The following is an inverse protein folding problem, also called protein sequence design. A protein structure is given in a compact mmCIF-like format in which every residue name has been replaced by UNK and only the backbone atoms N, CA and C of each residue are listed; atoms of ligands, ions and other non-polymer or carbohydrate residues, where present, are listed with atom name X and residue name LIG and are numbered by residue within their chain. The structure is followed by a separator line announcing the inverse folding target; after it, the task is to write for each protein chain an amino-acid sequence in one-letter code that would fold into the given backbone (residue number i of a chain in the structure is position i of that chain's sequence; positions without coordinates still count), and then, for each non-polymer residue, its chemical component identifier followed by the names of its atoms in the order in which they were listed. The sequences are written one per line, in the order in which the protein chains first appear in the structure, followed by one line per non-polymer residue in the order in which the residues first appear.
data_IF_886806955845
#
_entry.id   IF_886806955845
#
_cell.length_a   1.000
_cell.length_b   1.000
_cell.length_c   1.000
_cell.angle_alpha   90.00
_cell.angle_beta   90.00
_cell.angle_gamma   90.00
#
_symmetry.space_group_name_H-M   'P 1'
#
loop_
_entity.id
_entity.type
_entity.pdbx_description
1 polymer ?
#
# COMPACT_ATOMS: atom_id res chain seq x y z
N UNK A 1 27.23 -42.89 -21.88
CA UNK A 1 26.76 -43.82 -23.04
C UNK A 1 25.03 -44.62 -22.46
N UNK A 2 24.36 -44.02 -22.59
CA UNK A 2 22.82 -44.44 -22.75
C UNK A 2 22.12 -43.43 -22.63
N UNK A 3 21.76 -43.11 -24.11
CA UNK A 3 20.66 -41.89 -24.44
C UNK A 3 19.31 -42.59 -24.55
N UNK A 4 18.19 -41.96 -24.36
CA UNK A 4 17.01 -42.47 -24.49
C UNK A 4 16.19 -41.35 -25.06
N UNK A 5 15.76 -41.14 -25.74
CA UNK A 5 14.89 -40.32 -26.45
C UNK A 5 13.66 -41.15 -27.18
N UNK A 6 12.19 -40.59 -26.78
CA UNK A 6 11.07 -41.11 -27.24
C UNK A 6 9.93 -40.17 -27.06
N UNK A 7 9.04 -39.98 -28.73
CA UNK A 7 8.53 -38.96 -28.89
C UNK A 7 6.81 -39.26 -27.70
N UNK A 8 6.20 -38.21 -27.93
CA UNK A 8 4.75 -37.26 -27.76
C UNK A 8 3.78 -38.67 -28.66
N UNK A 9 2.25 -38.53 -28.69
CA UNK A 9 1.68 -37.54 -28.07
C UNK A 9 0.32 -38.25 -27.48
N UNK A 10 -0.14 -37.46 -26.30
CA UNK A 10 -2.02 -37.73 -26.50
C UNK A 10 -2.98 -36.95 -25.66
N UNK A 11 -3.59 -36.63 -25.76
CA UNK A 11 -4.68 -35.21 -25.50
C UNK A 11 -5.73 -36.10 -25.19
N UNK A 12 -6.15 -35.45 -23.70
CA UNK A 12 -7.86 -34.59 -23.87
C UNK A 12 -8.14 -33.83 -22.42
N UNK A 13 -8.33 -32.38 -22.18
CA UNK A 13 -9.51 -31.79 -22.42
C UNK A 13 -9.16 -31.94 -20.43
N UNK A 14 -9.73 -30.39 -19.90
CA UNK A 14 -10.96 -29.90 -18.92
C UNK A 14 -10.25 -28.71 -18.26
N UNK A 15 -10.47 -27.93 -18.60
CA UNK A 15 -11.43 -26.51 -18.21
C UNK A 15 -11.61 -26.31 -16.91
N UNK A 16 -10.74 -25.00 -16.84
CA UNK A 16 -11.31 -24.29 -15.52
C UNK A 16 -10.59 -22.93 -15.81
N UNK A 17 -11.23 -21.73 -16.65
CA UNK A 17 -10.79 -20.44 -17.02
C UNK A 17 -10.88 -19.34 -16.03
N UNK A 18 -9.58 -19.00 -15.70
CA UNK A 18 -9.59 -17.37 -14.89
C UNK A 18 -10.19 -16.19 -16.06
N UNK A 19 -10.37 -15.36 -16.16
CA UNK A 19 -10.83 -14.43 -17.16
C UNK A 19 -9.05 -13.18 -17.09
N UNK A 20 -9.19 -13.92 -18.15
CA UNK A 20 -7.79 -13.02 -18.70
C UNK A 20 -8.32 -11.60 -18.95
N UNK A 21 -7.77 -10.12 -18.79
CA UNK A 21 -8.03 -8.79 -18.96
C UNK A 21 -7.45 -9.04 -20.24
N UNK A 22 -7.94 -8.61 -21.77
CA UNK A 22 -7.36 -8.49 -22.94
C UNK A 22 -6.90 -7.46 -22.62
N UNK A 23 -5.84 -6.69 -22.37
CA UNK A 23 -5.28 -5.71 -22.81
C UNK A 23 -4.92 -5.74 -24.35
N UNK A 24 -5.90 -4.88 -25.66
CA UNK A 24 -5.53 -4.62 -26.67
C UNK A 24 -4.81 -3.43 -26.90
N UNK A 25 -2.91 -4.00 -26.68
CA UNK A 25 -2.35 -3.27 -27.28
C UNK A 25 -2.32 -2.58 -28.89
N UNK A 26 -2.78 -1.90 -28.83
CA UNK A 26 -2.84 -1.27 -30.21
C UNK A 26 -1.01 -0.66 -30.41
N UNK A 27 -0.49 -1.51 -31.28
CA UNK A 27 0.66 -0.70 -31.57
C UNK A 27 0.75 0.16 -32.71
N UNK A 28 1.55 1.26 -32.40
CA UNK A 28 1.43 2.30 -33.06
C UNK A 28 1.97 2.54 -34.55
N UNK A 29 2.54 1.46 -35.04
CA UNK A 29 2.74 1.01 -36.41
C UNK A 29 1.57 0.87 -37.11
N UNK A 30 0.75 0.01 -36.44
CA UNK A 30 -0.88 -0.06 -36.99
C UNK A 30 -1.51 0.74 -37.39
N UNK A 31 -1.30 1.71 -36.59
CA UNK A 31 -2.35 2.58 -36.90
C UNK A 31 -1.86 3.29 -38.12
N UNK A 32 -1.05 3.61 -39.03
CA UNK A 32 -0.48 4.52 -40.14
C UNK A 32 -1.13 4.13 -41.03
N UNK A 33 -1.96 3.03 -40.96
CA UNK A 33 -2.87 2.55 -42.32
C UNK A 33 -4.22 3.54 -42.54
N UNK A 34 -4.81 4.44 -41.65
CA UNK A 34 -6.26 4.02 -41.58
C UNK A 34 -6.40 5.66 -42.10
N UNK A 35 -5.24 6.28 -42.46
CA UNK A 35 -5.72 7.87 -42.66
C UNK A 35 -4.87 8.12 -44.19
N UNK A 36 -5.87 7.37 -45.29
CA UNK A 36 -6.16 8.38 -46.45
C UNK A 36 -7.87 8.31 -46.68
N UNK A 37 -8.08 9.74 -46.57
CA UNK A 37 -8.05 10.56 -47.72
C UNK A 37 -9.38 11.93 -47.32
N UNK A 38 -8.45 12.87 -47.62
CA UNK A 38 -8.99 14.47 -48.27
C UNK A 38 -7.93 15.62 -47.82
N UNK A 39 -8.11 16.44 -49.00
CA UNK A 39 -7.23 17.53 -49.52
C UNK A 39 -7.54 18.75 -48.81
N UNK A 40 -6.06 19.79 -48.50
CA UNK A 40 -5.97 21.06 -48.67
C UNK A 40 -7.01 21.99 -47.70
N UNK A 41 -6.28 22.25 -46.15
CA UNK A 41 -6.08 23.22 -45.85
C UNK A 41 -4.62 22.65 -44.69
N UNK A 42 -3.75 23.75 -43.94
CA UNK A 42 -2.95 23.64 -43.77
C UNK A 42 -3.11 22.17 -41.92
N UNK A 43 -3.77 21.49 -42.20
CA UNK A 43 -4.00 20.09 -41.31
C UNK A 43 -2.94 19.63 -40.85
N UNK A 44 -2.62 20.33 -39.33
CA UNK A 44 -2.26 19.85 -38.12
C UNK A 44 -2.61 18.42 -38.35
N UNK A 45 -1.85 16.95 -37.85
CA UNK A 45 -1.98 15.93 -38.41
C UNK A 45 -2.58 15.55 -36.72
N UNK A 46 -4.13 15.55 -36.63
CA UNK A 46 -4.63 15.64 -35.18
C UNK A 46 -5.14 14.02 -35.24
N UNK A 47 -4.37 12.88 -34.58
CA UNK A 47 -5.01 11.74 -33.66
C UNK A 47 -5.83 12.03 -32.17
N UNK A 48 -6.87 11.88 -32.22
CA UNK A 48 -7.82 12.06 -30.48
C UNK A 48 -8.21 10.51 -30.46
N UNK A 49 -7.60 10.49 -29.50
CA UNK A 49 -7.98 8.73 -28.78
C UNK A 49 -8.63 9.62 -26.88
N UNK A 50 -9.27 8.93 -26.11
CA UNK A 50 -9.40 8.54 -25.14
C UNK A 50 -9.87 7.89 -24.39
N UNK A 51 -9.21 7.51 -22.97
CA UNK A 51 -8.82 6.45 -22.20
C UNK A 51 -10.18 6.27 -21.47
N UNK A 52 -10.86 5.27 -21.15
CA UNK A 52 -12.43 5.35 -19.88
C UNK A 52 -12.02 5.47 -18.59
N UNK A 53 -12.45 4.96 -17.70
CA UNK A 53 -12.23 5.12 -16.31
C UNK A 53 -11.43 3.42 -16.13
N UNK A 54 -11.84 2.44 -16.95
CA UNK A 54 -11.73 0.96 -16.89
C UNK A 54 -10.09 0.79 -17.77
N UNK A 55 -9.58 2.20 -18.38
CA UNK A 55 -8.34 2.11 -18.90
C UNK A 55 -8.74 1.50 -20.74
N UNK A 56 -9.72 1.22 -21.12
CA UNK A 56 -9.81 1.39 -22.14
C UNK A 56 -9.69 2.72 -23.54
N UNK A 57 -9.16 2.05 -24.22
CA UNK A 57 -8.94 3.22 -25.84
C UNK A 57 -9.71 3.39 -26.71
N UNK A 58 -10.52 4.82 -27.05
CA UNK A 58 -11.05 4.82 -27.95
C UNK A 58 -10.91 6.02 -28.59
N UNK A 59 -11.47 5.76 -29.83
CA UNK A 59 -11.30 7.22 -30.99
C UNK A 59 -12.72 7.88 -30.27
N UNK A 60 -12.34 9.23 -30.91
CA UNK A 60 -13.12 10.54 -30.26
C UNK A 60 -14.84 10.26 -30.94
N UNK A 61 -15.06 9.67 -32.09
CA UNK A 61 -15.89 9.72 -33.31
C UNK A 61 -16.53 8.14 -33.29
N UNK A 62 -15.98 7.51 -32.66
CA UNK A 62 -16.28 6.15 -32.73
C UNK A 62 -17.74 5.53 -31.86
N UNK A 63 -18.43 4.64 -32.04
CA UNK A 63 -19.59 4.17 -31.29
C UNK A 63 -18.96 3.77 -30.17
N UNK A 64 -18.18 3.20 -29.84
CA UNK A 64 -17.68 2.72 -28.41
C UNK A 64 -17.90 3.67 -27.47
N UNK A 65 -16.89 4.67 -28.06
CA UNK A 65 -16.99 5.93 -27.16
C UNK A 65 -18.37 6.66 -26.77
N UNK A 66 -19.23 7.04 -27.93
CA UNK A 66 -20.68 7.48 -27.66
C UNK A 66 -21.40 6.07 -26.69
N UNK A 67 -21.15 5.04 -26.62
CA UNK A 67 -21.70 4.28 -25.88
C UNK A 67 -21.54 4.09 -24.53
N UNK A 68 -19.91 4.46 -24.48
CA UNK A 68 -19.50 4.45 -22.96
C UNK A 68 -19.33 5.66 -22.56
N UNK A 69 -20.21 6.76 -23.06
CA UNK A 69 -20.75 8.55 -22.59
C UNK A 69 -22.40 8.23 -22.42
N UNK A 70 -22.67 6.98 -22.56
CA UNK A 70 -24.57 6.85 -22.58
C UNK A 70 -25.29 7.48 -23.59
N UNK A 71 -24.51 8.37 -24.41
CA UNK A 71 -25.67 9.34 -25.18
C UNK A 71 -24.99 9.31 -26.92
N UNK A 72 -25.76 8.62 -27.41
CA UNK A 72 -25.50 8.27 -28.83
C UNK A 72 -25.38 9.85 -29.54
N UNK A 73 -26.52 10.46 -29.64
CA UNK A 73 -25.92 11.85 -30.41
C UNK A 73 -26.50 13.32 -29.38
N UNK A 74 -25.12 13.43 -28.84
CA UNK A 74 -24.91 14.10 -27.91
C UNK A 74 -24.71 15.83 -28.72
N UNK A 75 -25.27 16.83 -28.19
CA UNK A 75 -25.41 18.21 -28.82
C UNK A 75 -24.34 19.04 -28.43
N UNK A 76 -23.33 18.55 -27.37
CA UNK A 76 -22.51 19.36 -26.83
C UNK A 76 -20.83 18.49 -26.91
N UNK A 77 -20.02 19.08 -26.47
CA UNK A 77 -18.97 18.26 -26.63
C UNK A 77 -18.83 17.27 -25.96
N UNK A 78 -19.08 15.47 -26.32
CA UNK A 78 -19.05 14.95 -25.44
C UNK A 78 -17.56 14.22 -25.09
N UNK A 79 -16.77 14.53 -25.84
CA UNK A 79 -14.99 14.72 -24.97
C UNK A 79 -14.93 15.73 -24.10
N UNK A 80 -14.69 16.53 -23.86
CA UNK A 80 -14.81 17.58 -22.85
C UNK A 80 -16.21 17.13 -21.60
N UNK A 81 -16.92 16.95 -21.88
CA UNK A 81 -17.58 16.65 -20.88
C UNK A 81 -17.18 15.14 -20.14
N UNK A 82 -17.01 13.98 -20.99
CA UNK A 82 -16.32 12.51 -20.22
C UNK A 82 -15.24 12.63 -20.17
N UNK A 83 -14.01 13.88 -19.92
CA UNK A 83 -13.24 14.51 -19.05
C UNK A 83 -13.59 14.93 -18.07
N UNK A 84 -14.39 15.41 -18.19
CA UNK A 84 -14.85 16.61 -17.21
C UNK A 84 -15.45 15.69 -15.62
N UNK A 85 -16.37 15.09 -16.04
CA UNK A 85 -17.41 14.54 -15.31
C UNK A 85 -17.38 12.76 -15.45
N UNK A 86 -16.77 11.99 -15.99
CA UNK A 86 -16.64 11.00 -16.62
C UNK A 86 -15.39 9.99 -15.92
N UNK A 87 -14.47 11.24 -15.73
CA UNK A 87 -13.05 10.30 -15.27
C UNK A 87 -12.46 10.24 -16.52
N UNK A 88 -12.60 10.08 -18.26
CA UNK A 88 -11.52 9.98 -19.04
C UNK A 88 -10.47 10.81 -19.37
N UNK A 89 -10.03 10.67 -19.84
CA UNK A 89 -8.47 10.87 -20.33
C UNK A 89 -8.42 11.16 -21.94
N UNK A 90 -8.23 12.79 -22.32
CA UNK A 90 -8.12 12.69 -23.72
C UNK A 90 -6.76 12.85 -23.76
N UNK A 91 -6.53 11.77 -24.73
CA UNK A 91 -5.00 11.62 -25.74
C UNK A 91 -5.25 12.06 -26.70
N UNK A 92 -4.08 13.24 -27.05
CA UNK A 92 -3.95 13.59 -28.34
C UNK A 92 -2.37 13.91 -28.91
N UNK A 93 -2.48 13.32 -30.48
CA UNK A 93 -1.31 13.48 -31.05
C UNK A 93 -1.22 14.73 -31.67
N UNK A 94 -0.39 15.67 -31.47
CA UNK A 94 -0.37 16.88 -32.65
C UNK A 94 1.26 16.69 -33.63
N UNK A 95 0.73 16.56 -35.02
CA UNK A 95 1.90 16.87 -35.69
C UNK A 95 3.04 15.70 -35.39
N UNK A 96 2.66 14.65 -35.02
CA UNK A 96 3.70 13.64 -34.41
C UNK A 96 4.86 14.01 -33.98
N UNK A 97 4.96 15.23 -32.89
CA UNK A 97 6.04 16.32 -32.20
C UNK A 97 5.59 16.57 -30.76
N UNK A 98 3.78 16.32 -30.62
CA UNK A 98 3.59 17.05 -29.18
C UNK A 98 2.57 15.94 -28.98
N UNK A 99 2.13 15.54 -27.41
CA UNK A 99 1.17 14.38 -27.13
C UNK A 99 0.50 15.75 -26.27
N UNK A 100 -0.99 15.91 -26.46
CA UNK A 100 -1.39 16.76 -25.41
C UNK A 100 -2.73 15.38 -24.59
N UNK A 101 -2.41 15.77 -23.24
CA UNK A 101 -3.34 14.98 -22.42
C UNK A 101 -4.01 16.24 -21.14
N UNK A 102 -5.62 15.40 -21.80
CA UNK A 102 -6.65 16.38 -21.06
C UNK A 102 -7.07 15.97 -20.04
N UNK A 103 -6.88 16.35 -18.55
CA UNK A 103 -7.57 15.25 -17.95
C UNK A 103 -8.30 15.78 -16.74
N UNK A 104 -9.32 15.40 -15.66
CA UNK A 104 -9.68 16.35 -14.64
C UNK A 104 -9.33 14.99 -13.50
N UNK A 105 -7.73 15.38 -12.78
CA UNK A 105 -7.39 14.76 -11.82
C UNK A 105 -8.15 14.06 -10.72
N UNK A 106 -8.74 14.64 -10.25
CA UNK A 106 -9.84 14.24 -9.37
C UNK A 106 -11.29 13.09 -9.61
N UNK A 107 -11.23 13.16 -10.77
CA UNK A 107 -12.12 12.21 -11.38
C UNK A 107 -11.44 10.80 -12.27
N UNK A 108 -10.28 10.93 -12.74
CA UNK A 108 -10.12 9.74 -12.83
C UNK A 108 -9.63 8.40 -12.14
N UNK A 109 -9.77 7.11 -12.91
CA UNK A 109 -9.43 6.28 -12.50
C UNK A 109 -8.02 5.68 -12.30
N UNK A 110 -8.00 5.08 -11.38
CA UNK A 110 -6.46 3.98 -11.50
C UNK A 110 -6.19 3.73 -12.89
N UNK A 111 -6.98 2.65 -13.50
CA UNK A 111 -6.44 2.00 -14.83
C UNK A 111 -6.62 2.83 -15.83
N UNK A 112 -6.98 3.97 -15.92
CA UNK A 112 -7.56 4.88 -17.18
C UNK A 112 -5.65 5.58 -16.66
N UNK A 113 -5.15 6.06 -15.81
CA UNK A 113 -4.46 6.75 -15.50
C UNK A 113 -3.01 5.39 -16.05
N UNK A 114 -2.64 4.48 -15.42
CA UNK A 114 -2.21 3.40 -15.96
C UNK A 114 -1.62 3.43 -17.40
N UNK A 115 -2.63 3.32 -17.79
CA UNK A 115 -3.22 3.25 -19.73
C UNK A 115 -2.07 3.95 -20.07
N UNK A 116 -2.61 5.49 -20.02
CA UNK A 116 -1.96 6.57 -20.59
C UNK A 116 -0.27 6.46 -19.95
N UNK A 117 -0.10 6.23 -18.69
CA UNK A 117 1.19 6.10 -18.50
C UNK A 117 2.05 5.36 -19.30
N UNK A 118 1.59 4.00 -19.56
CA UNK A 118 2.51 3.25 -20.44
C UNK A 118 2.26 3.64 -21.65
N UNK A 119 1.46 3.79 -22.05
CA UNK A 119 1.80 5.21 -23.76
C UNK A 119 2.61 6.46 -23.82
N UNK A 120 2.39 6.75 -22.93
CA UNK A 120 3.83 7.50 -22.42
C UNK A 120 5.01 6.95 -22.78
N UNK A 121 5.44 6.31 -22.00
CA UNK A 121 6.88 5.47 -22.41
C UNK A 121 6.67 4.70 -23.12
N UNK A 122 6.26 4.18 -24.02
CA UNK A 122 6.58 3.68 -25.55
C UNK A 122 6.26 4.45 -26.36
N UNK A 123 6.19 6.02 -26.33
CA UNK A 123 6.09 7.04 -27.00
C UNK A 123 7.44 7.61 -27.75
N UNK A 124 7.75 7.66 -28.88
CA UNK A 124 8.59 8.41 -29.24
C UNK A 124 8.87 9.64 -29.17
N UNK A 125 7.72 10.78 -29.01
CA UNK A 125 7.03 11.90 -28.84
C UNK A 125 8.23 12.15 -27.59
N UNK A 126 8.82 13.44 -27.45
CA UNK A 126 9.44 13.94 -25.94
C UNK A 126 8.71 15.00 -25.64
N UNK A 127 7.97 15.81 -26.31
CA UNK A 127 6.94 16.72 -25.91
C UNK A 127 5.67 16.69 -25.47
N UNK A 128 5.37 16.79 -24.39
CA UNK A 128 3.99 16.31 -23.51
C UNK A 128 3.22 17.95 -22.81
N UNK A 129 2.01 18.20 -23.60
CA UNK A 129 1.26 20.01 -23.03
C UNK A 129 0.52 18.77 -21.86
N UNK A 130 0.34 18.56 -20.91
CA UNK A 130 -0.43 18.50 -19.83
C UNK A 130 -1.86 19.60 -19.73
N UNK A 131 -3.05 19.27 -19.60
CA UNK A 131 -3.94 20.10 -19.39
C UNK A 131 -4.40 19.89 -18.01
N UNK A 132 -4.89 20.02 -17.01
CA UNK A 132 -5.92 19.68 -16.19
C UNK A 132 -6.58 20.83 -15.45
N UNK A 133 -8.04 19.92 -15.05
CA UNK A 133 -9.12 20.73 -14.60
C UNK A 133 -9.21 20.73 -13.43
N UNK A 134 -8.90 21.63 -12.25
CA UNK A 134 -8.89 21.86 -10.88
C UNK A 134 -10.24 22.91 -10.55
N UNK A 135 -9.82 23.91 -10.15
CA UNK A 135 -10.55 25.13 -10.05
C UNK A 135 -10.94 25.62 -12.03
N UNK A 136 -10.36 25.67 -12.74
CA UNK A 136 -9.95 26.29 -13.96
C UNK A 136 -9.15 25.33 -14.42
N UNK A 137 -8.94 25.73 -15.84
CA UNK A 137 -7.92 24.82 -16.77
C UNK A 137 -6.85 25.13 -16.52
N UNK A 138 -5.79 24.59 -16.24
CA UNK A 138 -4.18 24.91 -16.09
C UNK A 138 -3.66 23.92 -17.13
N UNK A 139 -2.22 24.53 -17.87
CA UNK A 139 -1.46 23.75 -18.32
C UNK A 139 -0.14 23.88 -18.27
N UNK A 140 0.91 23.06 -18.63
CA UNK A 140 2.39 22.60 -18.59
C UNK A 140 2.61 22.32 -19.58
N UNK A 141 3.84 22.38 -20.05
CA UNK A 141 4.62 21.53 -20.47
C UNK A 141 5.84 21.16 -20.32
N UNK A 142 5.87 19.75 -20.87
CA UNK A 142 6.82 19.06 -20.18
C UNK A 142 7.83 18.09 -21.28
N UNK A 143 9.19 18.07 -21.24
CA UNK A 143 10.11 17.90 -22.64
C UNK A 143 10.54 16.13 -21.94
N UNK A 144 9.91 15.23 -21.07
CA UNK A 144 10.90 14.38 -20.71
C UNK A 144 9.30 13.24 -20.98
N UNK A 145 9.41 12.09 -21.27
CA UNK A 145 8.52 11.09 -20.79
C UNK A 145 8.06 10.85 -19.67
N UNK A 146 9.06 10.27 -18.97
CA UNK A 146 8.92 9.92 -17.45
C UNK A 146 9.25 11.14 -16.35
N UNK A 147 9.39 12.61 -16.72
CA UNK A 147 9.07 13.44 -15.69
C UNK A 147 7.14 13.70 -16.21
N UNK A 148 6.90 13.30 -17.35
CA UNK A 148 5.34 13.32 -17.57
C UNK A 148 4.60 12.38 -16.53
N UNK A 149 5.12 11.11 -16.92
CA UNK A 149 4.08 9.86 -15.85
C UNK A 149 4.70 10.77 -14.84
N UNK A 150 5.31 11.20 -13.98
CA UNK A 150 5.92 11.47 -12.47
C UNK A 150 4.89 13.05 -12.24
N UNK A 151 4.44 13.62 -13.03
CA UNK A 151 4.17 14.59 -13.22
C UNK A 151 2.20 14.08 -13.06
N UNK A 152 1.39 13.34 -13.69
CA UNK A 152 0.30 12.51 -13.81
C UNK A 152 0.03 11.96 -13.04
N UNK A 153 1.65 11.53 -11.81
CA UNK A 153 1.08 10.77 -11.02
C UNK A 153 0.67 11.76 -9.91
N UNK A 154 1.62 12.53 -10.05
CA UNK A 154 1.41 13.67 -8.89
C UNK A 154 0.08 14.29 -8.59
N UNK A 155 -0.60 14.82 -9.89
CA UNK A 155 -1.47 15.58 -10.52
C UNK A 155 -3.06 14.70 -9.68
N UNK A 156 -2.82 13.50 -9.95
CA UNK A 156 -3.95 12.81 -9.66
C UNK A 156 -3.65 11.31 -7.83
N UNK A 157 -2.54 12.47 -7.30
CA UNK A 157 -2.13 11.53 -6.13
C UNK A 157 -3.04 12.13 -5.10
N UNK A 158 -3.95 13.00 -5.34
CA UNK A 158 -5.01 13.25 -4.46
C UNK A 158 -6.26 12.82 -4.64
N UNK A 159 -6.62 11.90 -5.56
CA UNK A 159 -7.62 11.36 -5.43
C UNK A 159 -7.05 9.95 -5.16
N UNK A 160 -5.78 9.33 -5.35
CA UNK A 160 -5.39 7.91 -4.44
C UNK A 160 -4.32 8.42 -3.59
N UNK A 161 -4.63 9.50 -3.11
CA UNK A 161 -4.34 9.84 -1.31
C UNK A 161 -5.39 8.87 -0.70
N UNK A 162 -4.87 7.64 -0.58
CA UNK A 162 -5.77 7.38 0.82
C UNK A 162 -5.93 8.44 2.03
N UNK A 163 -7.15 8.88 2.04
CA UNK A 163 -8.00 9.55 2.95
C UNK A 163 -7.07 9.11 4.59
N UNK A 164 -6.98 9.75 5.48
CA UNK A 164 -6.74 9.41 6.99
C UNK A 164 -7.18 8.14 7.22
N UNK A 165 -8.57 8.08 6.38
CA UNK A 165 -9.13 6.85 6.84
C UNK A 165 -8.95 5.44 6.20
N UNK A 166 -8.27 5.66 4.43
CA UNK A 166 -7.70 4.53 3.91
C UNK A 166 -6.28 4.44 3.99
N UNK A 167 -5.62 4.81 4.67
CA UNK A 167 -3.80 4.70 5.20
C UNK A 167 -4.12 3.50 6.10
N UNK A 168 -5.24 3.21 7.29
CA UNK A 168 -5.11 2.34 8.37
C UNK A 168 -6.40 1.55 8.52
N UNK A 169 -6.31 0.82 7.54
CA UNK A 169 -7.67 -0.45 7.76
C UNK A 169 -7.35 -1.38 8.61
N UNK A 170 -8.50 -1.59 9.75
CA UNK A 170 -8.38 -2.52 10.73
C UNK A 170 -9.48 -3.76 10.56
N UNK A 171 -9.60 -5.13 10.59
CA UNK A 171 -10.51 -5.79 10.54
C UNK A 171 -10.95 -6.79 11.89
N UNK A 172 -11.49 -6.38 12.50
CA UNK A 172 -11.16 -7.48 13.82
C UNK A 172 -12.15 -8.68 13.50
N UNK A 173 -10.98 -9.13 13.90
CA UNK A 173 -10.93 -10.43 13.95
C UNK A 173 -11.63 -11.42 15.49
N UNK A 174 -12.66 -12.38 15.12
CA UNK A 174 -12.95 -13.33 16.29
C UNK A 174 -11.35 -13.58 16.89
N UNK A 175 -11.61 -13.80 18.54
CA UNK A 175 -10.81 -13.80 19.54
C UNK A 175 -10.48 -15.40 19.80
N UNK A 176 -11.62 -15.89 19.81
CA UNK A 176 -11.44 -17.27 19.62
C UNK A 176 -10.79 -18.30 18.70
N UNK A 177 -10.30 -17.57 16.69
CA UNK A 177 -9.78 -18.13 16.41
C UNK A 177 -7.91 -18.28 16.67
N UNK A 178 -7.89 -17.61 17.40
CA UNK A 178 -6.69 -17.28 17.68
C UNK A 178 -5.93 -19.09 18.50
N UNK A 179 -7.09 -19.73 18.97
CA UNK A 179 -7.15 -21.33 19.68
C UNK A 179 -7.34 -22.13 18.73
N UNK A 180 -7.64 -21.74 17.38
CA UNK A 180 -7.75 -22.40 16.29
C UNK A 180 -6.41 -23.16 15.57
N UNK A 181 -5.72 -22.59 15.52
CA UNK A 181 -4.38 -22.93 14.61
C UNK A 181 -3.28 -22.84 15.66
N UNK A 182 -1.88 -23.95 15.11
CA UNK A 182 -1.02 -23.87 15.55
C UNK A 182 -0.12 -22.86 16.78
N UNK A 183 0.52 -23.13 17.37
CA UNK A 183 1.10 -22.52 18.91
C UNK A 183 1.56 -21.11 18.21
N UNK A 184 0.94 -20.12 17.71
CA UNK A 184 1.68 -19.04 17.91
C UNK A 184 1.97 -18.09 18.65
N UNK A 185 2.67 -17.11 18.65
CA UNK A 185 3.06 -15.56 19.84
C UNK A 185 1.86 -15.28 19.93
N UNK A 186 0.65 -14.94 19.35
CA UNK A 186 -0.02 -14.15 19.72
C UNK A 186 -0.90 -15.32 21.28
N UNK A 187 -1.01 -16.75 20.30
CA UNK A 187 -2.02 -17.52 21.39
C UNK A 187 -1.34 -17.46 22.54
N UNK A 188 -0.06 -17.57 22.76
CA UNK A 188 0.78 -17.83 24.11
C UNK A 188 0.16 -17.02 25.21
N UNK A 189 0.31 -15.17 24.58
CA UNK A 189 0.16 -14.35 25.36
C UNK A 189 -1.31 -14.38 25.94
N UNK A 190 -2.52 -14.66 24.78
CA UNK A 190 -3.42 -14.85 25.12
C UNK A 190 -4.01 -15.92 26.08
N UNK A 191 -3.09 -16.69 26.17
CA UNK A 191 -2.97 -18.10 27.16
C UNK A 191 -2.47 -17.49 28.68
N UNK A 192 -1.14 -17.11 28.44
CA UNK A 192 -0.87 -16.39 29.99
C UNK A 192 -2.01 -15.22 30.48
N UNK A 193 -2.21 -14.76 29.88
CA UNK A 193 -3.43 -13.61 29.90
C UNK A 193 -4.74 -14.22 30.55
N UNK A 194 -4.96 -15.53 30.34
CA UNK A 194 -6.10 -15.89 30.81
C UNK A 194 -6.10 -16.67 32.13
N UNK A 195 -4.72 -17.38 32.18
CA UNK A 195 -4.50 -17.84 33.27
C UNK A 195 -4.19 -17.35 34.48
N UNK A 196 -3.69 -15.66 34.51
CA UNK A 196 -3.59 -14.83 35.07
C UNK A 196 -4.84 -14.50 35.46
N UNK A 197 -5.88 -14.66 34.65
CA UNK A 197 -7.25 -14.08 34.90
C UNK A 197 -7.15 -12.04 34.46
N UNK A 198 -6.30 -12.32 33.80
CA UNK A 198 -6.02 -10.38 33.14
C UNK A 198 -5.12 -9.70 34.24
N UNK A 199 -4.65 -10.37 35.79
CA UNK A 199 -3.59 -9.52 36.38
C UNK A 199 -2.11 -9.17 35.75
N UNK A 200 -1.12 -8.20 35.72
CA UNK A 200 -0.27 -8.06 35.80
C UNK A 200 0.69 -8.34 36.82
N UNK A 201 1.45 -9.84 36.44
CA UNK A 201 2.63 -9.72 37.50
C UNK A 201 4.06 -10.04 36.97
N UNK A 202 4.99 -10.00 37.22
CA UNK A 202 6.34 -10.13 36.93
C UNK A 202 6.54 -11.68 36.38
N UNK A 203 5.61 -12.70 36.71
CA UNK A 203 5.75 -13.52 35.54
C UNK A 203 5.44 -13.28 34.28
N UNK A 204 4.36 -12.39 33.78
CA UNK A 204 4.43 -11.78 33.06
C UNK A 204 5.33 -11.80 32.05
N UNK A 205 6.39 -10.63 32.39
CA UNK A 205 7.30 -10.70 31.44
C UNK A 205 8.53 -11.70 31.59
N UNK A 206 8.53 -12.57 33.04
CA UNK A 206 9.40 -13.61 33.08
C UNK A 206 8.64 -14.86 31.48
N UNK A 207 7.97 -14.77 31.56
CA UNK A 207 6.53 -15.42 30.45
C UNK A 207 7.38 -14.93 29.11
N UNK A 208 7.45 -13.67 28.97
CA UNK A 208 7.66 -12.87 27.53
C UNK A 208 9.26 -13.23 26.90
N UNK A 209 10.09 -13.16 28.14
CA UNK A 209 11.49 -13.63 27.48
C UNK A 209 11.42 -15.14 27.38
N UNK A 210 10.60 -16.01 28.18
CA UNK A 210 11.23 -17.44 27.85
C UNK A 210 10.98 -18.21 26.84
N UNK A 211 9.75 -17.27 26.24
CA UNK A 211 9.12 -17.78 24.87
C UNK A 211 9.58 -16.66 23.48
N UNK A 212 10.41 -16.07 24.07
CA UNK A 212 10.57 -15.16 22.84
C UNK A 212 9.90 -13.76 22.48
N UNK A 213 9.08 -13.45 23.03
CA UNK A 213 7.94 -12.73 22.64
C UNK A 213 8.27 -11.50 22.78
N UNK A 214 9.88 -10.98 24.09
CA UNK A 214 9.51 -9.52 24.25
C UNK A 214 9.50 -8.57 23.13
N UNK A 215 10.69 -8.99 22.13
CA UNK A 215 10.84 -7.99 21.09
C UNK A 215 9.94 -7.80 20.57
N UNK A 216 8.34 -8.08 20.05
CA UNK A 216 7.92 -7.88 19.66
C UNK A 216 6.32 -7.56 20.06
N UNK A 217 6.83 -7.26 21.64
CA UNK A 217 5.76 -6.85 22.22
C UNK A 217 6.11 -4.94 23.27
N UNK A 218 4.79 -4.28 23.17
CA UNK A 218 4.76 -3.11 23.70
C UNK A 218 3.63 -3.31 24.93
N UNK A 219 4.17 -2.39 26.02
CA UNK A 219 3.06 -2.48 27.11
C UNK A 219 2.99 -0.61 26.80
N UNK A 220 1.86 -0.26 27.04
CA UNK A 220 1.17 0.95 27.49
C UNK A 220 0.28 1.33 28.38
N UNK A 221 0.36 2.16 28.91
CA UNK A 221 -0.28 2.55 30.25
C UNK A 221 -1.21 3.31 30.50
N UNK A 222 -2.62 2.85 30.41
CA UNK A 222 -3.64 3.98 30.25
C UNK A 222 -3.89 3.94 31.61
N UNK A 223 -4.29 5.46 32.32
CA UNK A 223 -4.89 5.64 33.31
C UNK A 223 -6.34 6.03 33.38
N UNK A 224 -7.57 5.29 33.84
CA UNK A 224 -9.17 5.44 33.87
C UNK A 224 -9.20 6.78 34.69
N UNK A 225 -10.01 7.96 34.36
CA UNK A 225 -11.18 7.74 32.83
C UNK A 225 -10.30 9.02 32.31
N UNK A 226 -10.46 8.37 30.71
CA UNK A 226 -9.92 9.28 29.84
C UNK A 226 -8.17 9.81 29.95
N UNK A 227 -7.07 9.64 30.42
CA UNK A 227 -5.96 9.17 29.97
C UNK A 227 -5.41 9.17 29.24
N UNK A 228 -4.43 10.38 27.91
CA UNK A 228 -3.72 9.34 26.79
C UNK A 228 -3.00 8.21 27.57
N UNK A 229 -2.66 7.22 26.52
CA UNK A 229 -1.95 5.88 26.51
C UNK A 229 -0.60 6.74 26.48
N UNK A 230 0.47 5.46 27.61
CA UNK A 230 1.50 5.94 27.24
C UNK A 230 2.65 4.81 27.21
N UNK A 231 3.74 5.13 26.74
CA UNK A 231 4.67 3.79 26.33
C UNK A 231 5.56 3.70 27.90
N UNK A 232 5.43 2.13 28.55
CA UNK A 232 5.74 1.87 28.99
C UNK A 232 6.75 0.60 28.67
N UNK A 233 6.87 -0.15 28.05
CA UNK A 233 7.82 -0.78 27.56
C UNK A 233 7.39 -0.96 25.69
N UNK A 234 8.88 -1.18 25.33
CA UNK A 234 8.65 -1.14 23.20
C UNK A 234 9.65 -2.14 23.26
N UNK A 235 9.19 -3.47 22.31
CA UNK A 235 10.58 -4.19 22.32
C UNK A 235 11.61 -3.91 21.22
N UNK A 236 12.67 -4.27 20.75
CA UNK A 236 13.44 -4.06 19.52
C UNK A 236 13.00 -4.71 18.41
N UNK A 237 11.86 -5.66 18.26
CA UNK A 237 11.23 -6.19 16.96
C UNK A 237 10.28 -5.21 16.62
N UNK A 238 10.56 -3.88 16.80
CA UNK A 238 9.61 -2.54 16.28
C UNK A 238 10.87 -1.88 14.87
N UNK A 239 11.90 -2.26 14.71
CA UNK A 239 12.16 -1.33 13.90
C UNK A 239 12.39 -1.04 12.37
N UNK A 240 11.42 -2.16 11.95
CA UNK A 240 11.17 -1.83 10.42
C UNK A 240 10.57 -0.42 10.22
N UNK A 241 9.61 -0.02 11.03
CA UNK A 241 8.94 1.32 11.26
C UNK A 241 8.72 2.18 12.12
N UNK A 242 9.75 1.79 13.80
CA UNK A 242 9.63 2.60 14.46
C UNK A 242 11.75 3.18 14.11
N UNK A 243 11.66 4.07 14.19
CA UNK A 243 13.20 5.12 14.30
C UNK A 243 14.20 4.13 15.15
N UNK A 244 15.62 4.43 14.84
CA UNK A 244 16.21 3.34 15.69
C UNK A 244 16.23 3.71 17.32
N UNK A 245 15.78 4.71 17.32
CA UNK A 245 16.12 5.22 19.29
C UNK A 245 14.92 5.43 19.51
N UNK A 246 13.71 5.19 18.93
CA UNK A 246 12.26 5.93 18.77
C UNK A 246 11.96 4.49 19.96
N UNK A 247 12.30 3.28 20.11
CA UNK A 247 11.95 2.46 21.04
C UNK A 247 12.19 3.04 22.53
N UNK A 248 13.37 3.39 22.59
CA UNK A 248 14.15 4.18 24.09
C UNK A 248 13.59 5.24 24.40
N UNK A 249 13.45 6.41 23.57
CA UNK A 249 13.11 7.41 23.80
C UNK A 249 12.20 7.98 23.93
N UNK A 250 10.90 6.58 23.62
CA UNK A 250 9.73 7.33 23.25
C UNK A 250 9.07 6.88 25.15
N UNK A 251 9.83 6.29 25.77
CA UNK A 251 9.39 5.47 27.06
C UNK A 251 8.58 6.49 27.99
N UNK A 252 8.02 6.38 28.57
CA UNK A 252 7.29 7.45 29.28
C UNK A 252 6.52 8.70 28.42
N UNK A 253 6.79 8.64 27.12
CA UNK A 253 6.01 9.70 26.27
C UNK A 253 4.60 9.29 25.92
N UNK A 254 3.85 9.88 24.88
CA UNK A 254 2.71 9.46 24.83
C UNK A 254 2.49 8.61 23.62
N UNK A 255 1.58 7.75 23.54
CA UNK A 255 1.46 7.13 22.40
C UNK A 255 0.94 7.97 20.79
N UNK A 256 0.61 8.78 20.90
CA UNK A 256 0.39 9.61 19.63
C UNK A 256 0.95 10.39 19.26
N UNK A 257 2.18 10.68 20.60
CA UNK A 257 3.57 11.54 20.28
C UNK A 257 4.44 10.62 18.52
N UNK A 258 4.39 9.29 18.16
CA UNK A 258 4.83 8.65 17.54
C UNK A 258 5.26 9.99 16.22
N UNK A 259 6.34 8.64 15.21
CA UNK A 259 6.80 10.08 14.09
C UNK A 259 5.63 10.21 12.95
N UNK A 260 5.12 8.79 12.39
CA UNK A 260 3.78 9.40 12.11
C UNK A 260 2.31 9.88 13.05
N UNK A 261 2.46 11.24 13.10
CA UNK A 261 1.61 11.52 13.76
C UNK A 261 0.06 10.99 13.83
N UNK A 262 -0.54 10.92 12.58
CA UNK A 262 -1.56 9.99 12.37
C UNK A 262 -2.08 8.72 12.88
N UNK A 263 -0.51 7.87 12.45
CA UNK A 263 -0.82 6.42 12.54
C UNK A 263 -1.01 6.54 14.48
N UNK A 264 0.06 7.31 14.73
CA UNK A 264 -0.09 7.62 16.46
C UNK A 264 -1.57 7.84 17.29
N UNK A 265 -2.15 8.37 16.54
CA UNK A 265 -3.59 9.01 17.25
C UNK A 265 -4.49 7.97 16.92
N UNK A 266 -4.09 7.27 15.44
CA UNK A 266 -5.01 5.98 15.49
C UNK A 266 -4.93 4.78 16.45
N UNK A 267 -3.50 4.45 16.25
CA UNK A 267 -3.53 3.59 16.98
C UNK A 267 -3.90 3.86 18.73
N UNK A 268 -3.68 5.30 19.53
CA UNK A 268 -4.12 5.47 20.63
C UNK A 268 -5.46 5.28 21.05
N UNK A 269 -6.56 5.26 20.09
CA UNK A 269 -7.53 5.12 20.52
C UNK A 269 -8.12 3.69 20.63
N UNK A 270 -7.79 2.24 20.01
CA UNK A 270 -7.78 1.08 20.33
C UNK A 270 -7.00 0.88 21.68
N UNK A 271 -5.94 1.65 22.33
CA UNK A 271 -5.62 1.13 23.63
C UNK A 271 -6.45 2.02 24.72
N UNK A 272 -6.44 3.21 24.34
CA UNK A 272 -7.77 3.85 25.59
C UNK A 272 -9.18 2.81 25.47
N UNK A 273 -9.52 2.48 24.15
CA UNK A 273 -10.79 1.27 24.18
C UNK A 273 -10.66 0.03 24.95
N UNK A 274 -9.81 -0.63 24.81
CA UNK A 274 -9.27 -1.76 24.92
C UNK A 274 -9.22 -1.70 26.65
N UNK A 275 -8.56 -0.44 26.85
CA UNK A 275 -8.44 -0.15 28.24
C UNK A 275 -9.53 0.03 29.41
N UNK A 276 -10.41 1.01 28.67
CA UNK A 276 -11.82 1.10 29.43
C UNK A 276 -12.84 0.27 29.06
N UNK A 277 -12.68 -0.84 28.27
CA UNK A 277 -13.67 -2.15 28.26
C UNK A 277 -13.01 -3.17 28.89
N UNK A 278 -11.91 -3.48 29.36
CA UNK A 278 -11.58 -4.20 29.61
C UNK A 278 -11.37 -5.63 29.03
N UNK A 279 -11.67 -5.46 27.83
CA UNK A 279 -12.13 -6.67 26.77
C UNK A 279 -10.52 -6.70 25.61
N UNK A 280 -9.88 -8.22 25.64
CA UNK A 280 -9.03 -8.52 24.51
C UNK A 280 -10.05 -7.98 23.73
N UNK A 281 -8.70 -7.52 22.61
CA UNK A 281 -8.99 -7.37 21.00
C UNK A 281 -7.89 -8.04 19.98
N UNK A 282 -8.67 -8.94 19.13
CA UNK A 282 -7.66 -9.15 18.18
C UNK A 282 -8.26 -8.38 16.82
N UNK A 283 -7.09 -8.30 15.91
CA UNK A 283 -7.27 -7.76 15.07
C UNK A 283 -6.17 -8.07 13.60
N UNK A 284 -6.71 -7.87 12.16
CA UNK A 284 -5.81 -8.07 10.84
C UNK A 284 -5.84 -6.20 11.10
N UNK A 285 -4.23 -6.07 10.42
CA UNK A 285 -4.04 -4.15 10.44
C UNK A 285 -3.67 -4.40 9.05
N UNK A 286 -3.93 -3.61 8.02
CA UNK A 286 -3.25 -3.06 6.87
C UNK A 286 -2.91 -1.53 7.29
N UNK A 287 -1.57 -1.34 7.44
CA UNK A 287 -0.94 0.45 7.54
C UNK A 287 0.03 0.36 6.57
N UNK A 288 -0.47 1.88 6.26
CA UNK A 288 0.84 2.80 5.39
C UNK A 288 0.99 3.83 6.40
N UNK A 289 2.05 3.63 6.80
CA UNK A 289 2.70 4.49 7.90
C UNK A 289 4.15 5.36 7.38
N UNK A 290 4.13 6.90 7.70
CA UNK A 290 5.10 7.89 7.11
C UNK A 290 6.09 7.37 7.95
N UNK A 291 7.04 7.11 7.46
CA UNK A 291 8.33 7.49 7.62
C UNK A 291 9.65 7.92 6.83
N UNK A 292 9.99 8.90 7.05
CA UNK A 292 11.73 9.38 6.55
C UNK A 292 12.60 8.91 6.00
N UNK A 293 13.18 8.71 4.76
CA UNK A 293 12.36 9.17 3.66
C UNK A 293 11.05 8.73 2.58
N UNK A 294 10.43 8.22 3.12
CA UNK A 294 8.92 7.55 2.61
C UNK A 294 7.91 7.00 3.16
N UNK A 295 7.35 5.65 2.71
CA UNK A 295 6.04 5.69 3.09
C UNK A 295 6.26 3.81 3.36
N UNK A 296 6.37 3.37 4.73
CA UNK A 296 5.82 1.89 4.80
C UNK A 296 4.76 1.44 4.70
N UNK A 297 4.42 0.20 4.02
CA UNK A 297 3.20 -0.49 3.90
C UNK A 297 3.54 -1.87 4.63
N UNK A 298 2.57 -1.91 5.60
CA UNK A 298 2.59 -3.41 6.63
C UNK A 298 1.14 -3.87 6.37
N UNK A 299 1.12 -5.18 6.87
CA UNK A 299 0.44 -6.35 7.22
C UNK A 299 0.85 -6.78 8.28
N UNK A 300 -0.02 -7.20 9.28
CA UNK A 300 -0.11 -7.57 10.22
C UNK A 300 -1.12 -7.90 11.37
N UNK A 301 -1.23 -8.87 12.04
CA UNK A 301 -1.81 -9.37 13.49
C UNK A 301 -1.68 -8.98 14.52
N UNK A 302 -2.79 -8.34 14.94
CA UNK A 302 -2.25 -7.67 16.32
C UNK A 302 -3.29 -8.09 17.74
N UNK A 303 -2.74 -8.87 18.78
CA UNK A 303 -3.57 -9.13 19.68
C UNK A 303 -3.22 -8.03 20.88
N UNK A 304 -4.37 -7.30 21.56
CA UNK A 304 -4.26 -6.02 22.75
C UNK A 304 -5.18 -6.87 23.38
N UNK A 305 -4.17 -7.03 24.64
CA UNK A 305 -4.65 -7.86 26.31
C UNK A 305 -4.95 -6.57 27.37
N UNK A 306 -5.80 -6.40 27.66
CA UNK A 306 -5.94 -5.06 28.93
C UNK A 306 -5.35 -5.73 30.19
N UNK A 307 -4.45 -5.69 31.21
CA UNK A 307 -4.27 -6.36 32.62
C UNK A 307 -4.68 -4.92 33.59
N UNK A 308 -4.75 -5.69 34.63
CA UNK A 308 -4.90 -4.86 36.13
C UNK A 308 -3.89 -4.93 36.43
N UNK A 309 -3.79 -3.88 37.02
CA UNK A 309 -2.25 -4.14 38.28
C UNK A 309 -2.72 -3.55 39.60
N UNK A 310 -2.16 -3.87 40.96
CA UNK A 310 -2.05 -3.33 41.99
C UNK A 310 -2.56 -1.88 42.31
N UNK A 311 -2.50 -0.88 41.18
CA UNK A 311 -2.76 0.37 40.61
C UNK A 311 -4.19 0.35 40.27
N UNK A 312 -4.44 2.15 39.82
CA UNK A 312 -5.59 2.56 39.28
C UNK A 312 -5.24 2.39 37.64
N UNK A 313 -3.82 2.41 37.35
CA UNK A 313 -3.48 1.68 36.26
C UNK A 313 -3.49 0.47 34.99
N UNK A 314 -4.51 0.75 33.89
CA UNK A 314 -4.51 -0.69 33.04
C UNK A 314 -3.26 -0.54 32.28
N UNK A 315 -2.66 -1.92 32.26
CA UNK A 315 -1.70 -1.75 31.33
C UNK A 315 -2.45 -2.37 30.38
N UNK A 316 -2.13 -2.25 29.01
CA UNK A 316 -2.57 -2.72 27.49
C UNK A 316 -0.67 -3.31 27.05
N UNK A 317 -1.32 -4.85 26.32
CA UNK A 317 -0.28 -5.09 25.98
C UNK A 317 -0.68 -5.69 24.42
N UNK A 318 0.14 -4.90 23.54
CA UNK A 318 0.35 -5.34 22.58
C UNK A 318 1.17 -6.21 21.84
N UNK A 319 0.72 -7.51 21.20
CA UNK A 319 2.23 -8.14 20.41
C UNK A 319 1.26 -8.49 19.44
N UNK A 320 2.48 -8.21 18.24
CA UNK A 320 1.83 -8.64 16.25
C UNK A 320 2.68 -9.82 16.28
N UNK A 321 2.09 -9.93 15.19
CA UNK A 321 2.67 -10.70 13.69
C UNK A 321 2.81 -10.38 12.43
N UNK A 322 3.62 -10.27 11.47
CA UNK A 322 3.68 -9.85 10.49
C UNK A 322 3.01 -10.84 9.72
N UNK A 323 2.55 -10.86 8.49
CA UNK A 323 1.79 -11.11 7.33
C UNK A 323 2.23 -11.48 5.63
N UNK A 324 3.82 -11.30 6.02
CA UNK A 324 4.03 -10.80 4.32
C UNK A 324 5.45 -11.00 4.12
N UNK A 325 6.23 -12.04 3.56
CA UNK A 325 7.37 -11.84 3.06
C UNK A 325 8.06 -10.69 2.84
N UNK A 326 8.59 -10.22 4.08
CA UNK A 326 9.29 -9.32 4.12
C UNK A 326 10.49 -9.44 4.59
N UNK A 327 11.51 -9.60 3.34
CA UNK A 327 12.67 -10.24 3.00
C UNK A 327 13.83 -9.80 3.80
N UNK A 328 13.35 -9.21 5.20
CA UNK A 328 14.27 -8.79 6.17
C UNK A 328 14.80 -9.78 7.41
N UNK A 329 13.47 -10.65 8.09
CA UNK A 329 13.42 -11.46 8.94
C UNK A 329 14.20 -12.83 8.56
N UNK A 330 15.47 -12.10 7.89
CA UNK A 330 16.37 -13.23 8.18
C UNK A 330 17.15 -13.22 9.36
N UNK A 331 16.66 -14.24 10.83
CA UNK A 331 17.50 -14.08 11.86
C UNK A 331 18.57 -13.98 11.38
N UNK A 332 19.30 -12.88 12.09
CA UNK A 332 21.17 -13.15 12.40
C UNK A 332 21.18 -14.06 13.14
N UNK A 333 21.68 -15.29 12.92
CA UNK A 333 22.15 -16.43 13.78
C UNK A 333 23.54 -15.61 13.85
N UNK A 334 23.45 -15.04 15.14
CA UNK A 334 25.13 -14.97 15.51
C UNK A 334 25.56 -16.51 15.57
N UNK A 335 26.91 -16.75 14.76
CA UNK A 335 27.91 -17.40 14.41
C UNK A 335 28.42 -16.86 16.05
N UNK A 336 29.02 -17.68 17.19
CA UNK A 336 29.72 -17.29 17.70
C UNK A 336 31.16 -17.28 17.54
N UNK A 337 32.23 -16.61 16.94
CA UNK A 337 33.39 -16.80 16.77
C UNK A 337 33.91 -16.94 17.97
N UNK A 338 34.61 -18.04 17.90
CA UNK A 338 35.68 -18.74 19.21
C UNK A 338 36.80 -18.41 18.62
N UNK A 339 37.14 -16.92 18.75
CA UNK A 339 38.72 -16.58 18.98
C UNK A 339 39.10 -16.64 20.21
N UNK A 340 39.93 -17.47 20.88
CA UNK A 340 40.63 -17.89 22.10
C UNK A 340 42.20 -17.17 21.10
N UNK A 341 42.34 -16.50 21.26
CA UNK A 341 43.49 -15.74 21.42
C UNK A 341 44.15 -16.49 22.59
N UNK A 342 44.88 -17.25 22.35
CA UNK A 342 46.11 -17.67 23.43
C UNK A 342 47.49 -16.92 23.08
N UNK A 343 47.37 -15.83 24.86
CA UNK A 343 48.28 -15.46 25.09
C UNK A 343 49.56 -16.64 25.25
N UNK A 344 50.32 -16.47 24.30
CA UNK A 344 52.17 -17.41 25.12
C UNK A 344 52.62 -16.58 25.51
N UNK A 345 52.60 -16.57 26.85
CA UNK A 345 53.76 -15.67 28.08
C UNK A 345 55.21 -16.52 27.55
N UNK A 346 56.26 -15.54 27.02
CA UNK A 346 57.52 -15.77 27.38
C UNK A 346 57.76 -14.85 27.89
N UNK A 347 59.12 -14.53 29.26
CA UNK A 347 59.48 -14.51 29.92
C UNK A 347 60.46 -15.29 30.94
N UNK A 348 61.38 -15.53 30.78
CA UNK A 348 62.79 -15.58 31.78
C UNK A 348 62.99 -16.70 32.22
#
# INVERSE_FOLDING_TARGET
MAQFDWDQPNQHSMSGGSPAVNLAIYKIGDLRKIVRTSRCEGFVNRLTMLVSAEGTWMLEDSTEFRAALGDPEPDYDGAAFAVKNLGFIRFQILDNSIIEIDLHPRNVEIAALLAVQQQLLTSHIKLFRLKYFDVSWKSEIICSAELAVARLSELCARRFALSAEDRFLVEPQDYLRLFESEQGPLQLMAQKWRMSFGHFDPSVISFAIKNDLLSRLIIVGVKPPGAEPVFRFIGDGHNNWLDDNFHVNAIGGKVQDQPDKTYGQWVSQFYQSVASTGQPRYDYVTASIQRPPGTYTTHYERLLLPWKTPSDEVLVTLSSRGLGTDTADKASVIEPESSVARYSTMSS
#
